data_IF_460303792296
#
_entry.id   IF_460303792296
#
_cell.length_a   1.000
_cell.length_b   1.000
_cell.length_c   1.000
_cell.angle_alpha   90.00
_cell.angle_beta   90.00
_cell.angle_gamma   90.00
#
_symmetry.space_group_name_H-M   'P 1'
#
loop_
_entity.id
_entity.type
_entity.pdbx_description
1 polymer ?
#
# COMPACT_ATOMS: atom_id res chain seq x y z
N UNK A 1 8.98 5.41 17.96
CA UNK A 1 8.83 4.49 16.67
C UNK A 1 7.36 3.77 17.22
N UNK A 2 6.52 3.83 16.82
CA UNK A 2 5.39 2.73 17.24
C UNK A 2 5.14 1.25 16.73
N UNK A 3 6.03 0.53 17.23
CA UNK A 3 5.86 -0.90 17.07
C UNK A 3 4.50 -1.49 16.33
N UNK A 4 4.32 -1.09 15.44
CA UNK A 4 2.98 -1.85 14.68
C UNK A 4 2.34 -3.70 15.05
N UNK A 5 3.25 -4.42 15.92
CA UNK A 5 3.03 -5.72 16.23
C UNK A 5 1.93 -5.59 17.18
N UNK A 6 0.99 -6.66 16.79
CA UNK A 6 -0.11 -7.50 16.97
C UNK A 6 -1.95 -7.32 16.69
N UNK A 7 -2.18 -7.24 15.50
CA UNK A 7 -3.30 -8.16 15.01
C UNK A 7 -3.17 -8.85 13.86
N UNK A 8 -2.97 -9.66 13.91
CA UNK A 8 -2.72 -10.99 12.95
C UNK A 8 -3.96 -10.61 12.12
N UNK A 9 -3.55 -10.13 10.59
CA UNK A 9 -4.02 -9.91 9.66
C UNK A 9 -2.78 -9.64 8.48
N UNK A 10 -1.53 -9.91 8.25
CA UNK A 10 -0.45 -9.34 7.29
C UNK A 10 -0.87 -9.64 5.85
N UNK A 11 -1.76 -9.06 5.21
CA UNK A 11 -2.74 -9.52 3.91
C UNK A 11 -1.57 -8.68 2.81
N UNK A 12 -0.57 -7.87 2.99
CA UNK A 12 -0.85 -7.35 2.09
C UNK A 12 0.10 -5.91 2.24
N UNK A 13 1.29 -5.93 1.34
CA UNK A 13 2.34 -4.49 1.73
C UNK A 13 1.68 -3.21 1.41
N UNK A 14 1.38 -2.63 2.79
CA UNK A 14 1.10 -1.45 3.07
C UNK A 14 2.03 -0.38 3.03
N UNK A 15 3.21 -0.43 2.77
CA UNK A 15 4.73 0.18 3.02
C UNK A 15 4.39 0.81 1.42
N UNK A 16 4.84 -0.28 0.88
CA UNK A 16 4.97 -0.12 -0.59
C UNK A 16 3.47 1.19 -1.27
N UNK A 17 2.81 0.13 -0.96
CA UNK A 17 1.04 0.91 -1.23
C UNK A 17 1.23 2.32 -0.96
N UNK A 18 1.69 2.91 0.57
CA UNK A 18 2.01 3.83 1.03
C UNK A 18 3.17 5.24 0.01
N UNK A 19 3.89 4.33 -0.35
CA UNK A 19 5.15 5.16 -1.75
C UNK A 19 4.26 5.42 -2.86
N UNK A 20 3.31 4.29 -3.51
CA UNK A 20 2.47 4.22 -4.45
C UNK A 20 1.92 6.03 -4.31
N UNK A 21 1.16 5.90 -3.20
CA UNK A 21 0.01 6.94 -2.72
C UNK A 21 0.92 8.63 -2.24
N UNK A 22 2.10 8.45 -2.18
CA UNK A 22 2.59 9.67 -1.46
C UNK A 22 3.00 9.97 -3.05
N UNK A 23 3.79 8.97 -4.15
CA UNK A 23 3.58 9.54 -5.48
C UNK A 23 2.75 9.81 -6.67
N UNK A 24 1.59 9.58 -6.17
CA UNK A 24 0.22 9.67 -7.48
C UNK A 24 0.11 12.02 -7.07
N UNK A 25 -0.23 12.26 -8.15
CA UNK A 25 -0.42 13.64 -8.35
C UNK A 25 -1.97 14.10 -7.94
N UNK A 26 -1.87 15.49 -7.99
CA UNK A 26 -3.22 16.21 -7.61
C UNK A 26 -3.60 16.48 -5.92
N UNK A 27 -4.22 17.04 -6.35
CA UNK A 27 -4.66 17.33 -4.44
C UNK A 27 -4.92 16.42 -3.34
N UNK A 28 -5.29 16.48 -2.12
CA UNK A 28 -5.75 15.60 -1.17
C UNK A 28 -7.18 14.98 -1.63
N UNK A 29 -8.00 16.14 -1.98
CA UNK A 29 -9.60 16.10 -2.09
C UNK A 29 -9.46 15.25 -3.76
N UNK A 30 -8.84 15.36 -4.56
CA UNK A 30 -8.69 14.57 -6.19
C UNK A 30 -8.48 13.41 -6.09
N UNK A 31 -7.36 12.99 -5.19
CA UNK A 31 -6.91 12.23 -4.36
C UNK A 31 -8.12 11.13 -4.15
N UNK A 32 -8.26 11.66 -2.71
CA UNK A 32 -9.58 11.00 -2.06
C UNK A 32 -10.65 10.56 -2.93
N UNK A 33 -11.16 11.46 -3.61
CA UNK A 33 -12.43 11.06 -4.90
C UNK A 33 -11.97 10.22 -5.93
N UNK A 34 -11.05 10.15 -6.04
CA UNK A 34 -10.57 8.98 -7.15
C UNK A 34 -10.26 7.65 -6.64
N UNK A 35 -9.79 7.71 -5.11
CA UNK A 35 -9.82 6.22 -4.47
C UNK A 35 -11.50 5.85 -4.20
N UNK A 36 -12.11 7.04 -3.99
CA UNK A 36 -13.56 6.31 -3.21
C UNK A 36 -13.23 6.52 -1.62
N UNK A 37 -12.61 7.26 -1.04
CA UNK A 37 -12.68 7.36 0.07
C UNK A 37 -12.57 8.84 1.28
N UNK A 38 -13.06 8.64 2.19
CA UNK A 38 -12.78 10.14 2.63
C UNK A 38 -11.22 10.81 2.94
N UNK A 39 -11.16 11.94 2.73
CA UNK A 39 -10.07 12.69 2.78
C UNK A 39 -9.51 12.98 4.07
N UNK A 40 -10.15 12.65 5.17
CA UNK A 40 -9.67 12.74 6.70
C UNK A 40 -8.92 11.60 6.60
N UNK A 41 -9.50 10.29 5.87
CA UNK A 41 -8.80 8.98 5.70
C UNK A 41 -7.73 8.76 5.22
N UNK A 42 -7.61 9.38 4.15
CA UNK A 42 -6.57 9.53 3.06
C UNK A 42 -5.73 10.03 3.88
N UNK A 43 -5.71 11.31 4.59
CA UNK A 43 -4.37 11.91 5.27
C UNK A 43 -3.90 10.76 6.67
N UNK A 44 -5.25 10.63 7.55
CA UNK A 44 -4.48 9.63 8.26
C UNK A 44 -3.72 8.48 8.01
N UNK A 45 -3.65 7.44 6.46
CA UNK A 45 -3.29 6.39 6.12
C UNK A 45 -1.41 7.17 5.22
N UNK A 46 -1.60 8.55 4.82
CA UNK A 46 -0.73 8.82 4.27
C UNK A 46 0.56 9.35 6.15
N UNK A 47 -0.07 10.06 6.78
CA UNK A 47 0.04 10.41 8.12
C UNK A 47 1.11 9.05 8.84
N UNK A 48 0.59 7.90 8.07
CA UNK A 48 0.92 6.82 9.47
C UNK A 48 0.39 6.25 10.69
N UNK A 49 -0.72 6.82 10.82
CA UNK A 49 -1.57 6.98 11.67
C UNK A 49 -2.78 5.78 11.97
N UNK A 50 -2.63 5.56 10.44
CA UNK A 50 -4.03 4.13 10.09
C UNK A 50 -3.42 3.36 9.14
N UNK A 51 -3.22 2.38 8.91
CA UNK A 51 -3.12 1.17 8.32
C UNK A 51 -4.27 0.80 7.83
N UNK A 52 -4.44 1.22 6.44
CA UNK A 52 -5.96 0.62 5.28
C UNK A 52 -6.40 -0.62 5.73
N UNK A 53 -7.66 -1.24 5.95
CA UNK A 53 -8.08 -2.66 6.11
C UNK A 53 -7.95 -2.73 4.20
N UNK A 54 -7.73 -4.29 4.26
CA UNK A 54 -8.00 -4.91 2.93
C UNK A 54 -8.79 -4.54 1.94
N UNK A 55 -9.96 -3.94 2.32
CA UNK A 55 -10.75 -3.54 1.49
C UNK A 55 -10.76 -1.82 0.87
N UNK A 56 -9.61 -1.46 1.90
CA UNK A 56 -9.86 0.47 1.66
C UNK A 56 -8.34 0.06 0.63
N UNK A 57 -7.47 -0.85 0.76
CA UNK A 57 -6.46 -0.77 0.36
C UNK A 57 -6.47 -0.88 -0.97
N UNK A 58 -7.43 -1.99 -1.50
CA UNK A 58 -8.24 -2.62 -2.99
C UNK A 58 -8.94 -1.22 -3.41
N UNK A 59 -9.69 -0.29 -3.01
CA UNK A 59 -9.78 1.08 -3.52
C UNK A 59 -8.58 1.27 -4.11
N UNK A 60 -7.85 2.30 -3.18
CA UNK A 60 -6.46 2.86 -3.01
C UNK A 60 -5.92 2.16 -4.69
N UNK A 61 -5.60 1.10 -4.54
CA UNK A 61 -5.12 0.41 -5.77
C UNK A 61 -5.65 0.45 -7.01
N UNK A 62 -6.76 0.42 -6.73
CA UNK A 62 -7.76 0.80 -8.01
C UNK A 62 -8.05 2.31 -8.50
N UNK A 63 -8.03 3.18 -7.64
CA UNK A 63 -7.72 4.81 -8.13
C UNK A 63 -6.90 4.97 -8.31
N UNK A 64 -5.51 3.92 -7.86
CA UNK A 64 -3.96 4.22 -8.39
C UNK A 64 -3.99 3.87 -9.88
N UNK A 65 -5.01 3.18 -10.30
CA UNK A 65 -4.73 2.21 -11.47
C UNK A 65 -3.27 1.58 -11.85
N UNK A 66 -2.98 0.82 -10.46
CA UNK A 66 -1.78 -0.07 -10.24
C UNK A 66 -1.82 -1.13 -11.65
N UNK A 67 -1.00 -1.52 -12.13
CA UNK A 67 -0.65 -2.33 -13.23
C UNK A 67 -0.62 -4.13 -12.43
N UNK A 68 -0.51 -4.78 -12.98
CA UNK A 68 -0.69 -6.34 -12.57
C UNK A 68 0.38 -6.37 -11.28
N UNK A 69 1.55 -5.85 -12.07
CA UNK A 69 2.90 -6.57 -11.19
C UNK A 69 2.74 -5.57 -9.86
N UNK A 70 2.71 -4.38 -9.63
CA UNK A 70 2.32 -3.19 -8.69
C UNK A 70 1.18 -4.19 -7.79
N UNK A 71 0.48 -4.76 -7.75
CA UNK A 71 -0.84 -4.78 -7.69
C UNK A 71 -0.43 -6.38 -6.67
N UNK A 72 0.12 -7.44 -7.89
CA UNK A 72 0.70 -8.83 -6.84
C UNK A 72 1.83 -8.55 -6.43
N UNK A 73 2.88 -7.58 -6.67
CA UNK A 73 3.47 -7.13 -4.90
C UNK A 73 3.12 -7.14 -4.14
N UNK A 74 2.26 -5.77 -3.69
CA UNK A 74 1.13 -5.47 -2.57
C UNK A 74 0.16 -6.79 -2.08
N UNK A 75 -0.25 -7.39 -2.63
CA UNK A 75 -1.70 -8.25 -2.52
C UNK A 75 -0.61 -9.93 -2.07
N UNK A 76 -0.16 -10.20 -3.10
CA UNK A 76 0.47 -11.60 -3.33
C UNK A 76 1.64 -11.67 -3.06
N UNK A 77 1.94 -11.27 -1.83
CA UNK A 77 4.03 -10.42 -2.06
C UNK A 77 5.17 -11.94 -1.92
N UNK A 78 4.85 -13.14 -1.54
CA UNK A 78 5.10 -14.24 -1.65
C UNK A 78 5.05 -15.13 -3.37
N UNK A 79 4.34 -14.56 -4.13
CA UNK A 79 4.48 -15.31 -5.48
C UNK A 79 4.93 -14.26 -5.82
N UNK A 80 5.20 -12.64 -5.71
CA UNK A 80 6.06 -11.66 -6.47
C UNK A 80 7.09 -12.23 -6.22
N UNK A 81 7.73 -12.60 -4.93
CA UNK A 81 9.35 -12.91 -4.52
C UNK A 81 9.77 -14.45 -5.74
N UNK A 82 8.86 -14.91 -5.94
CA UNK A 82 9.04 -16.22 -6.52
C UNK A 82 9.55 -16.05 -7.68
N UNK A 83 8.60 -14.92 -8.39
CA UNK A 83 8.57 -14.21 -10.06
C UNK A 83 10.42 -13.20 -10.02
N UNK A 84 10.65 -12.50 -8.61
CA UNK A 84 11.54 -11.56 -9.11
C UNK A 84 12.56 -12.14 -7.55
N UNK A 85 13.26 -12.77 -7.79
CA UNK A 85 13.94 -13.66 -6.74
C UNK A 85 14.91 -12.27 -6.56
N UNK A 86 15.35 -11.32 -7.05
CA UNK A 86 16.67 -10.68 -6.94
C UNK A 86 15.98 -9.34 -5.89
N UNK A 87 15.07 -9.45 -5.49
CA UNK A 87 14.32 -8.49 -4.50
C UNK A 87 14.04 -8.91 -3.62
N UNK A 88 14.49 -10.07 -2.90
CA UNK A 88 14.17 -10.78 -1.90
C UNK A 88 15.68 -10.93 -1.42
N UNK A 89 16.78 -10.64 -2.32
CA UNK A 89 18.00 -10.69 -1.62
C UNK A 89 18.42 -9.45 -1.16
N UNK A 90 18.16 -8.00 -1.48
CA UNK A 90 18.09 -6.99 -1.05
C UNK A 90 17.58 -6.88 0.16
N UNK A 91 16.40 -7.57 0.67
CA UNK A 91 15.73 -7.09 1.84
C UNK A 91 16.33 -7.73 2.94
N UNK A 92 17.49 -8.84 2.93
CA UNK A 92 18.22 -9.39 3.40
C UNK A 92 19.22 -8.90 3.82
N UNK A 93 19.57 -7.74 3.26
CA UNK A 93 21.25 -6.93 3.53
C UNK A 93 20.98 -5.63 4.09
N UNK A 94 19.53 -5.61 4.99
CA UNK A 94 19.79 -3.89 5.47
C UNK A 94 18.68 -4.67 7.36
#
# INVERSE_FOLDING_TARGET
>A
MADYRANSDEDYDAGFLIQLIEADYGSQKERAQRYGIDRSLLNRIICGHYKPRRRVALRLALGLNLDNDAFVRIFYHQLWLREHPEAAEDSSRR
#
